data_IF_304660828905
#
_entry.id   IF_304660828905
#
_cell.length_a   1.000
_cell.length_b   1.000
_cell.length_c   1.000
_cell.angle_alpha   90.00
_cell.angle_beta   90.00
_cell.angle_gamma   90.00
#
_symmetry.space_group_name_H-M   'P 1'
#
loop_
_entity.id
_entity.type
_entity.pdbx_description
1 polymer ?
#
# COMPACT_ATOMS: atom_id res chain seq x y z
N UNK A 1 -18.13 -6.98 9.95
CA UNK A 1 -17.42 -5.73 10.76
C UNK A 1 -16.05 -5.62 9.73
N UNK A 2 -15.33 -4.45 9.39
CA UNK A 2 -13.99 -4.33 8.60
C UNK A 2 -13.37 -3.46 9.29
N UNK A 3 -11.83 -3.98 9.11
CA UNK A 3 -11.05 -3.49 9.97
C UNK A 3 -10.23 -2.32 8.90
N UNK A 4 -10.16 -1.18 9.04
CA UNK A 4 -9.25 0.09 8.21
C UNK A 4 -7.73 0.07 8.94
N UNK A 5 -6.68 0.26 7.80
CA UNK A 5 -5.92 0.66 8.61
C UNK A 5 -5.53 2.22 7.30
N UNK A 6 -4.69 3.05 7.87
CA UNK A 6 -4.64 4.29 7.08
C UNK A 6 -3.11 4.50 7.56
N UNK A 7 -3.06 4.60 6.42
CA UNK A 7 -1.17 4.98 5.95
C UNK A 7 -0.69 5.86 5.42
N UNK A 8 0.27 6.65 6.35
CA UNK A 8 1.04 7.92 5.92
C UNK A 8 2.00 7.59 4.79
N UNK A 9 2.19 7.71 3.58
CA UNK A 9 3.18 7.05 2.59
C UNK A 9 3.20 8.46 1.56
N UNK A 10 4.21 7.99 1.01
CA UNK A 10 5.37 7.78 1.13
C UNK A 10 6.08 8.68 2.54
N UNK A 11 7.62 8.01 2.68
CA UNK A 11 8.47 8.07 3.26
C UNK A 11 8.85 9.90 3.19
N UNK A 12 8.61 10.90 3.96
CA UNK A 12 8.45 12.33 4.09
C UNK A 12 7.02 12.73 4.14
N UNK A 13 6.33 11.77 4.05
CA UNK A 13 4.52 12.42 4.73
C UNK A 13 4.14 11.98 5.96
N UNK A 14 3.27 13.28 6.09
CA UNK A 14 2.63 12.83 7.88
C UNK A 14 3.63 12.61 8.53
N UNK A 15 3.41 11.52 9.48
CA UNK A 15 4.44 11.00 10.05
C UNK A 15 5.18 10.14 9.81
N UNK A 16 5.31 9.21 8.72
CA UNK A 16 6.47 8.96 8.33
C UNK A 16 7.49 9.71 7.82
N UNK A 17 8.61 9.76 8.71
CA UNK A 17 9.43 10.28 8.48
C UNK A 17 11.07 9.64 8.66
N UNK A 18 11.97 9.88 7.60
CA UNK A 18 13.34 9.52 7.70
C UNK A 18 14.72 10.71 7.77
N UNK A 19 15.74 10.31 9.18
CA UNK A 19 16.22 10.71 9.03
C UNK A 19 17.36 10.95 8.11
N UNK A 20 17.62 10.41 7.17
CA UNK A 20 18.14 10.02 5.55
C UNK A 20 17.25 10.18 4.61
N UNK A 21 17.62 11.10 4.22
CA UNK A 21 16.63 11.43 2.46
C UNK A 21 16.86 10.56 1.47
N UNK A 22 17.75 10.18 1.40
CA UNK A 22 17.99 9.26 0.25
C UNK A 22 16.88 7.74 0.32
N UNK A 23 16.31 7.68 2.08
CA UNK A 23 15.17 7.21 1.68
C UNK A 23 13.79 7.23 1.08
N UNK A 24 13.63 8.81 0.68
CA UNK A 24 12.85 8.76 0.05
C UNK A 24 12.45 8.23 -0.93
N UNK A 25 11.52 7.77 -1.66
CA UNK A 25 11.32 7.62 -2.78
C UNK A 25 10.94 8.02 -4.16
N UNK A 26 11.87 8.05 -5.11
CA UNK A 26 11.58 9.15 -6.42
C UNK A 26 10.71 8.49 -7.33
N UNK A 27 9.80 7.27 -7.54
CA UNK A 27 9.21 6.68 -8.46
C UNK A 27 7.90 6.19 -7.70
N UNK A 28 7.07 5.76 -8.11
CA UNK A 28 6.08 4.37 -8.17
C UNK A 28 6.62 3.02 -7.49
N UNK A 29 7.87 2.22 -8.59
CA UNK A 29 8.24 1.40 -7.75
C UNK A 29 8.98 1.28 -6.58
N UNK A 30 9.47 2.60 -5.92
CA UNK A 30 9.75 2.71 -4.54
C UNK A 30 9.10 2.54 -3.80
N UNK A 31 7.84 3.20 -3.69
CA UNK A 31 6.67 3.74 -3.27
C UNK A 31 6.19 2.34 -2.95
N UNK A 32 5.77 1.48 -3.84
CA UNK A 32 5.20 0.15 -3.57
C UNK A 32 6.00 -0.78 -3.23
N UNK A 33 7.25 -0.68 -3.21
CA UNK A 33 8.03 -2.06 -2.64
C UNK A 33 8.09 -1.50 -0.86
N UNK A 34 8.23 -0.10 -0.85
CA UNK A 34 8.10 0.38 0.89
C UNK A 34 6.80 -0.16 1.16
N UNK A 35 5.44 0.04 0.53
CA UNK A 35 4.10 -0.32 1.35
C UNK A 35 4.09 -1.92 1.37
N UNK A 36 4.69 -2.68 0.29
CA UNK A 36 4.69 -3.55 0.16
C UNK A 36 5.54 -4.13 1.47
N UNK A 37 6.75 -3.83 1.60
CA UNK A 37 7.42 -4.26 2.94
C UNK A 37 6.78 -4.15 4.32
N UNK A 38 6.67 -2.94 4.34
CA UNK A 38 5.05 -2.16 5.73
C UNK A 38 4.08 -3.16 5.59
N UNK A 39 3.60 -3.91 4.63
CA UNK A 39 2.72 -5.08 4.47
C UNK A 39 3.38 -6.42 5.11
N UNK A 40 4.24 -6.93 4.56
CA UNK A 40 4.80 -8.05 4.86
C UNK A 40 5.05 -7.84 6.97
N UNK A 41 5.29 -6.90 7.31
CA UNK A 41 5.65 -6.56 8.76
C UNK A 41 4.27 -6.45 9.44
N UNK A 42 3.46 -5.96 8.95
CA UNK A 42 1.97 -5.66 9.52
C UNK A 42 1.06 -7.17 9.87
N UNK A 43 1.89 -7.97 8.91
CA UNK A 43 0.64 -9.09 8.53
C UNK A 43 1.57 -9.76 9.20
N UNK A 44 2.65 -9.78 9.48
CA UNK A 44 4.09 -10.73 10.35
C UNK A 44 3.48 -10.29 11.92
N UNK A 45 3.05 -9.12 12.50
CA UNK A 45 2.83 -9.11 13.87
C UNK A 45 1.26 -9.35 14.30
N UNK A 46 0.93 -8.86 13.24
CA UNK A 46 -0.99 -9.04 13.25
C UNK A 46 -1.74 -10.49 12.06
N UNK A 47 -0.94 -11.13 12.45
CA UNK A 47 -0.81 -12.82 11.98
C UNK A 47 -2.33 -12.79 12.20
N UNK A 48 -3.29 -12.77 12.60
CA UNK A 48 -4.66 -12.95 12.71
C UNK A 48 -5.69 -12.22 11.72
N UNK A 49 -4.95 -11.55 10.82
CA UNK A 49 -5.40 -10.17 9.62
C UNK A 49 -5.00 -11.35 8.15
N UNK A 50 -4.31 -12.00 8.51
CA UNK A 50 -3.79 -12.39 7.13
C UNK A 50 -4.14 -13.73 6.39
N UNK A 51 -5.57 -14.70 6.72
CA UNK A 51 -7.07 -15.05 6.51
C UNK A 51 -7.79 -14.29 5.84
N UNK A 52 -7.79 -12.52 5.98
CA UNK A 52 -8.85 -11.74 5.49
C UNK A 52 -8.95 -11.42 4.28
N UNK A 53 -10.15 -11.18 3.75
CA UNK A 53 -10.15 -10.79 2.74
C UNK A 53 -9.85 -9.13 2.45
N UNK A 54 -8.52 -8.74 1.30
CA UNK A 54 -7.75 -7.55 1.43
C UNK A 54 -8.12 -6.76 0.14
N UNK A 55 -8.19 -5.41 0.38
CA UNK A 55 -8.94 -4.10 -0.28
C UNK A 55 -8.25 -3.08 -0.19
N UNK A 56 -7.47 -3.01 -1.28
CA UNK A 56 -6.92 -1.02 -1.16
C UNK A 56 -7.49 -0.36 -1.82
N UNK A 57 -7.68 1.07 -1.14
CA UNK A 57 -8.41 2.03 -1.72
C UNK A 57 -7.94 3.51 -1.49
N UNK A 58 -7.61 3.71 -2.35
CA UNK A 58 -7.01 5.15 -2.51
C UNK A 58 -8.08 6.49 -3.24
N UNK A 59 -7.20 7.77 -2.80
CA UNK A 59 -8.11 8.58 -3.89
C UNK A 59 -6.97 9.59 -4.18
N UNK A 60 -7.29 10.67 -5.62
CA UNK A 60 -6.46 11.47 -5.78
C UNK A 60 -4.91 10.57 -6.60
N UNK A 61 -3.66 11.29 -6.64
CA UNK A 61 -2.56 10.75 -6.79
C UNK A 61 -2.44 9.12 -6.14
N UNK A 62 -2.97 8.64 -5.34
CA UNK A 62 -3.20 7.19 -4.94
C UNK A 62 -3.76 6.69 -6.03
N UNK A 63 -4.07 7.14 -7.24
CA UNK A 63 -4.42 6.48 -8.75
C UNK A 63 -3.09 5.45 -9.00
N UNK A 64 -1.99 6.38 -8.96
CA UNK A 64 -0.71 6.01 -9.01
C UNK A 64 -0.53 4.57 -8.21
N UNK A 65 -0.78 4.72 -7.21
CA UNK A 65 -0.16 4.16 -5.88
C UNK A 65 -1.02 2.89 -5.55
N UNK A 66 -1.97 2.43 -6.10
CA UNK A 66 -3.10 1.75 -5.79
C UNK A 66 -2.79 0.86 -6.92
N UNK A 67 -2.47 1.00 -8.15
CA UNK A 67 -2.07 0.04 -9.02
C UNK A 67 -1.21 -0.36 -8.38
N UNK A 68 -0.11 0.19 -8.62
CA UNK A 68 1.33 -0.05 -8.34
C UNK A 68 1.21 -1.29 -6.97
N UNK A 69 0.96 -0.76 -6.16
CA UNK A 69 1.09 -1.72 -4.85
C UNK A 69 0.04 -3.01 -5.15
N UNK A 70 -0.74 -2.96 -5.99
CA UNK A 70 -1.87 -4.52 -6.31
C UNK A 70 -0.86 -4.72 -7.09
N UNK A 71 -0.04 -4.83 -7.78
CA UNK A 71 0.65 -5.40 -9.15
C UNK A 71 2.22 -5.76 -7.70
N UNK A 72 2.38 -4.97 -7.19
CA UNK A 72 3.47 -5.98 -6.56
C UNK A 72 3.01 -6.88 -5.23
N UNK A 73 1.99 -6.43 -4.70
CA UNK A 73 1.68 -7.59 -4.23
C UNK A 73 0.87 -9.19 -5.20
N UNK A 74 0.55 -8.67 -6.20
CA UNK A 74 0.03 -9.82 -6.86
C UNK A 74 1.23 -10.65 -7.22
N UNK A 75 2.77 -9.76 -7.69
CA UNK A 75 4.07 -10.52 -7.76
C UNK A 75 4.67 -10.96 -6.77
N UNK A 76 4.61 -10.48 -5.35
CA UNK A 76 4.74 -11.22 -4.18
C UNK A 76 4.35 -12.43 -4.16
N UNK A 77 3.13 -12.01 -4.02
CA UNK A 77 2.13 -13.91 -3.91
C UNK A 77 2.88 -14.79 -5.36
N UNK A 78 3.08 -14.22 -6.51
CA UNK A 78 2.83 -15.13 -7.56
C UNK A 78 4.49 -16.21 -7.22
N UNK A 79 5.52 -15.13 -6.79
CA UNK A 79 6.69 -15.34 -6.33
C UNK A 79 7.00 -16.38 -5.32
N UNK A 80 5.87 -16.10 -4.58
CA UNK A 80 5.73 -17.18 -3.01
C UNK A 80 6.86 -16.51 -2.33
N UNK A 81 6.98 -15.04 -2.10
CA UNK A 81 7.85 -14.22 -1.77
C UNK A 81 6.93 -13.36 -0.20
N UNK A 82 7.13 -13.89 0.90
CA UNK A 82 6.98 -13.40 1.92
C UNK A 82 5.32 -14.20 2.37
N UNK A 83 4.75 -13.31 3.72
CA UNK A 83 3.14 -13.65 3.95
C UNK A 83 2.19 -13.73 2.50
N UNK A 84 1.80 -14.41 1.96
CA UNK A 84 0.50 -14.26 0.86
C UNK A 84 -0.44 -13.75 1.44
N UNK A 85 -0.77 -12.37 0.61
CA UNK A 85 -1.39 -11.09 0.86
C UNK A 85 -3.01 -11.85 0.36
N UNK A 86 -4.12 -11.88 0.67
CA UNK A 86 -5.88 -12.17 -0.07
C UNK A 86 -6.16 -10.89 -0.47
N UNK A 87 -5.12 -10.18 -1.68
CA UNK A 87 -5.73 -9.29 -2.33
C UNK A 87 -6.82 -9.66 -2.88
N UNK A 88 -8.03 -8.95 -3.36
CA UNK A 88 -9.30 -9.10 -3.74
C UNK A 88 -9.37 -8.16 -4.70
N UNK A 89 -9.43 -6.84 -4.37
CA UNK A 89 -10.01 -5.76 -5.19
C UNK A 89 -9.17 -4.77 -5.16
N UNK A 90 -9.00 -3.63 -5.82
CA UNK A 90 -8.38 -2.30 -5.44
C UNK A 90 -9.50 -1.75 -5.78
N UNK A 91 -9.68 -0.12 -5.45
CA UNK A 91 -10.71 0.85 -5.87
C UNK A 91 -9.89 2.27 -6.30
N UNK A 92 -10.17 2.89 -6.83
CA UNK A 92 -9.64 4.37 -6.95
C UNK A 92 -10.62 5.26 -7.10
N UNK A 93 -10.79 6.31 -5.86
CA UNK A 93 -11.16 7.30 -5.81
C UNK A 93 -11.21 8.15 -6.74
N UNK A 94 -11.80 9.11 -7.39
CA UNK A 94 -11.42 10.53 -8.52
C UNK A 94 -11.68 11.56 -7.05
N UNK A 95 -10.50 12.56 -7.18
CA UNK A 95 -10.26 13.47 -6.71
C UNK A 95 -11.72 14.42 -7.50
N UNK A 96 -12.60 15.04 -6.68
CA UNK A 96 -12.84 16.08 -6.67
C UNK A 96 -12.62 16.80 -7.78
N UNK A 97 -12.36 16.97 -9.11
CA UNK A 97 -11.93 17.93 -9.66
C UNK A 97 -13.12 18.10 -10.76
N UNK A 98 -14.41 19.13 -10.52
CA UNK A 98 -14.96 20.08 -10.98
C UNK A 98 -16.20 20.60 -9.82
N UNK A 99 -15.63 21.31 -9.12
CA UNK A 99 -16.49 22.53 -8.74
C UNK A 99 -16.98 23.12 -10.17
N UNK A 100 -18.03 23.15 -10.46
CA UNK A 100 -18.37 24.12 -11.35
C UNK A 100 -20.16 24.67 -11.48
#
# INVERSE_FOLDING_TARGET
ASNIIFVDQPIGTGFSSSSDDSDIPHDETGVSNDLYDFLQAFFKQHSEYVKNDFYITGESYAGHYVPALASRVHQGNKDNKGIKINLKQFSIQPTLSDAK
#
